data_IF_601558865037
#
_entry.id   IF_601558865037
#
_cell.length_a   1.000
_cell.length_b   1.000
_cell.length_c   1.000
_cell.angle_alpha   90.00
_cell.angle_beta   90.00
_cell.angle_gamma   90.00
#
_symmetry.space_group_name_H-M   'P 1'
#
loop_
_entity.id
_entity.type
_entity.pdbx_description
1 polymer ?
#
# COMPACT_ATOMS: atom_id res chain seq x y z
N UNK A 1 -15.56 -0.30 -11.91
CA UNK A 1 -14.82 0.61 -10.69
C UNK A 1 -13.87 -0.02 -9.22
N UNK A 2 -14.83 -0.84 -8.80
CA UNK A 2 -14.45 -1.41 -7.18
C UNK A 2 -13.34 -2.26 -7.72
N UNK A 3 -13.46 -3.00 -8.40
CA UNK A 3 -12.30 -3.91 -9.22
C UNK A 3 -10.96 -3.51 -9.71
N UNK A 4 -10.74 -1.79 -10.01
CA UNK A 4 -9.80 -1.55 -11.00
C UNK A 4 -9.16 -0.83 -9.48
N UNK A 5 -9.80 -0.60 -8.39
CA UNK A 5 -9.06 -0.18 -6.89
C UNK A 5 -8.41 -1.11 -6.26
N UNK A 6 -9.58 -2.36 -6.66
CA UNK A 6 -8.28 -3.80 -6.25
C UNK A 6 -7.37 -3.89 -7.24
N UNK A 7 -7.13 -3.48 -8.30
CA UNK A 7 -6.15 -3.98 -9.44
C UNK A 7 -5.33 -2.97 -8.79
N UNK A 8 -5.26 -1.94 -8.64
CA UNK A 8 -4.36 -0.73 -8.40
C UNK A 8 -3.83 -1.49 -7.49
N UNK A 9 -4.42 -1.72 -6.31
CA UNK A 9 -3.94 -2.17 -4.66
C UNK A 9 -3.00 -3.38 -4.87
N UNK A 10 -3.32 -4.24 -5.54
CA UNK A 10 -2.85 -5.67 -6.00
C UNK A 10 -1.62 -5.23 -6.81
N UNK A 11 -1.41 -4.58 -8.24
CA UNK A 11 -0.16 -3.91 -8.17
C UNK A 11 0.75 -2.95 -7.86
N UNK A 12 0.10 -2.25 -6.72
CA UNK A 12 0.61 -1.67 -5.65
C UNK A 12 2.02 -2.80 -4.86
N UNK A 13 1.15 -3.61 -4.02
CA UNK A 13 1.74 -4.95 -3.35
C UNK A 13 2.73 -5.46 -3.87
N UNK A 14 2.40 -6.00 -5.49
CA UNK A 14 3.52 -6.38 -6.35
C UNK A 14 4.57 -5.87 -6.69
N UNK A 15 4.39 -4.26 -6.88
CA UNK A 15 5.53 -3.54 -7.43
C UNK A 15 6.34 -3.51 -5.50
N UNK A 16 5.70 -3.44 -4.87
CA UNK A 16 6.22 -3.21 -3.42
C UNK A 16 7.24 -4.75 -3.21
N UNK A 17 6.97 -5.79 -3.77
CA UNK A 17 7.66 -6.74 -3.33
C UNK A 17 8.68 -6.95 -4.16
N UNK A 18 8.50 -6.42 -5.54
CA UNK A 18 10.00 -5.94 -6.11
C UNK A 18 10.71 -5.33 -5.83
N UNK A 19 10.57 -4.65 -4.78
CA UNK A 19 11.52 -3.81 -4.91
C UNK A 19 11.79 -2.14 -5.52
N UNK A 20 10.77 -2.17 -5.89
CA UNK A 20 10.71 -0.60 -6.90
C UNK A 20 9.70 0.34 -6.31
N UNK A 21 10.38 0.87 -5.55
CA UNK A 21 10.18 1.48 -4.18
C UNK A 21 9.50 2.74 -5.22
N UNK A 22 10.10 3.39 -5.95
CA UNK A 22 9.97 4.69 -6.08
C UNK A 22 8.72 4.73 -6.96
N UNK A 23 8.01 3.42 -7.86
CA UNK A 23 7.14 3.23 -9.00
C UNK A 23 5.98 2.91 -7.43
N UNK A 24 6.42 2.21 -6.51
CA UNK A 24 4.95 1.97 -5.81
C UNK A 24 4.76 3.17 -5.45
N UNK A 25 5.31 4.05 -5.15
CA UNK A 25 5.16 5.85 -4.01
C UNK A 25 4.31 6.54 -5.52
N UNK A 26 4.82 6.26 -7.04
CA UNK A 26 3.94 7.26 -8.15
C UNK A 26 2.37 6.35 -7.76
N UNK A 27 2.63 5.04 -7.64
CA UNK A 27 1.10 3.93 -7.97
C UNK A 27 0.24 4.71 -6.62
N UNK A 28 0.80 4.20 -5.61
CA UNK A 28 0.26 5.18 -4.13
C UNK A 28 -0.46 6.18 -4.14
N UNK A 29 0.50 7.56 -5.02
CA UNK A 29 0.13 8.78 -4.83
C UNK A 29 -0.89 9.17 -5.83
N UNK A 30 -0.79 8.04 -6.89
CA UNK A 30 -1.55 8.40 -7.95
C UNK A 30 -3.16 7.75 -7.57
N UNK A 31 -3.24 6.57 -7.20
CA UNK A 31 -4.26 5.78 -6.53
C UNK A 31 -4.97 6.59 -5.53
N UNK A 32 -4.39 7.14 -4.33
CA UNK A 32 -4.66 8.49 -3.56
C UNK A 32 -5.55 9.49 -4.56
N UNK A 33 -4.85 10.03 -5.13
CA UNK A 33 -5.40 11.58 -6.22
C UNK A 33 -6.74 10.89 -7.16
N UNK A 34 -6.32 9.45 -7.46
CA UNK A 34 -7.87 9.01 -8.71
C UNK A 34 -9.21 8.95 -7.62
N UNK A 35 -8.41 8.25 -6.12
CA UNK A 35 -9.98 8.39 -5.03
C UNK A 35 -10.39 10.15 -4.74
N UNK A 36 -9.37 10.78 -4.94
CA UNK A 36 -10.10 12.46 -4.71
C UNK A 36 -10.43 12.54 -5.60
N UNK A 37 -9.91 12.85 -6.24
CA UNK A 37 -10.53 13.42 -7.36
C UNK A 37 -11.64 12.99 -8.44
N UNK A 38 -11.63 11.86 -8.37
CA UNK A 38 -13.14 11.18 -8.69
C UNK A 38 -14.00 10.72 -8.23
N UNK A 39 -15.35 11.65 -8.14
CA UNK A 39 -16.20 11.29 -6.84
C UNK A 39 -16.93 10.05 -7.64
N UNK A 40 -16.60 8.62 -6.90
CA UNK A 40 -16.86 7.63 -6.72
C UNK A 40 -18.31 7.31 -5.73
N UNK A 41 -19.21 7.10 -6.41
CA UNK A 41 -20.26 6.33 -6.14
C UNK A 41 -20.33 4.54 -5.03
N UNK A 42 -19.28 5.18 -4.11
CA UNK A 42 -18.70 3.94 -3.21
C UNK A 42 -19.31 4.50 -2.08
N UNK A 43 -19.52 3.33 -1.08
CA UNK A 43 -19.49 3.99 0.35
C UNK A 43 -18.62 4.48 1.17
N UNK A 44 -18.83 5.72 1.57
CA UNK A 44 -17.87 6.50 2.35
C UNK A 44 -16.71 6.05 2.80
N UNK A 45 -17.20 4.92 3.79
CA UNK A 45 -16.50 3.89 4.81
C UNK A 45 -15.09 2.98 3.89
N UNK A 46 -15.79 2.70 2.98
CA UNK A 46 -15.06 2.16 1.64
C UNK A 46 -13.70 2.38 1.28
N UNK A 47 -14.61 4.19 0.59
CA UNK A 47 -13.72 4.73 -0.25
C UNK A 47 -12.32 5.16 0.90
N UNK A 48 -12.13 5.55 2.09
CA UNK A 48 -11.44 6.14 3.41
C UNK A 48 -10.61 5.07 3.49
N UNK A 49 -10.98 3.36 3.50
CA UNK A 49 -10.48 2.69 3.76
C UNK A 49 -9.14 2.32 2.51
N UNK A 50 -9.54 2.39 1.34
CA UNK A 50 -8.82 2.20 -0.08
C UNK A 50 -8.01 3.81 0.05
N UNK A 51 -8.33 4.96 0.02
CA UNK A 51 -7.34 6.13 0.50
C UNK A 51 -6.04 6.08 1.41
N UNK A 52 -6.56 5.43 2.49
CA UNK A 52 -5.83 5.00 3.57
C UNK A 52 -4.75 3.71 3.05
N UNK A 53 -5.10 3.15 2.84
CA UNK A 53 -4.13 1.94 2.05
C UNK A 53 -3.30 2.71 1.21
N UNK A 54 -3.39 3.15 -0.30
CA UNK A 54 -2.44 3.91 -0.83
C UNK A 54 -1.60 5.35 0.03
N UNK A 55 -2.07 6.10 0.65
CA UNK A 55 -1.42 7.06 1.37
C UNK A 55 -0.02 6.56 2.45
N UNK A 56 -0.70 5.23 3.10
CA UNK A 56 0.39 4.29 3.75
C UNK A 56 1.09 3.79 3.31
N UNK A 57 1.02 2.80 1.98
CA UNK A 57 1.76 2.47 1.08
C UNK A 57 2.87 3.50 0.65
N UNK A 58 2.23 4.76 0.47
CA UNK A 58 3.03 5.67 -0.25
C UNK A 58 4.35 6.62 0.78
N UNK A 59 3.70 6.31 2.12
CA UNK A 59 4.67 6.76 3.50
C UNK A 59 5.51 6.16 3.86
N UNK A 60 4.90 4.37 3.88
CA UNK A 60 5.98 3.84 3.99
C UNK A 60 7.19 3.70 2.84
N UNK A 61 6.95 3.77 1.64
CA UNK A 61 8.43 3.32 1.24
C UNK A 61 8.74 4.61 0.90
N UNK A 62 8.42 6.06 1.19
CA UNK A 62 9.40 6.62 1.71
C UNK A 62 9.83 7.14 2.82
N UNK A 63 9.70 6.26 3.54
CA UNK A 63 10.28 6.03 4.82
C UNK A 63 11.24 5.35 4.84
N UNK A 64 11.00 4.26 4.06
CA UNK A 64 12.16 3.29 3.48
C UNK A 64 13.53 3.86 2.57
N UNK A 65 12.85 4.86 1.72
CA UNK A 65 13.86 5.70 1.20
C UNK A 65 14.49 6.27 2.09
N UNK A 66 14.30 7.21 2.89
CA UNK A 66 14.80 8.19 3.87
C UNK A 66 15.40 7.23 4.65
N UNK A 67 15.26 5.99 5.44
CA UNK A 67 16.10 4.87 5.91
C UNK A 67 17.45 4.96 5.32
N UNK A 68 17.09 4.42 4.21
CA UNK A 68 18.28 3.99 3.14
C UNK A 68 19.10 5.01 3.18
N UNK A 69 18.92 6.52 2.59
CA UNK A 69 19.50 7.58 2.61
C UNK A 69 20.74 8.19 3.68
N UNK A 70 19.69 7.69 4.85
CA UNK A 70 20.59 7.92 6.39
C UNK A 70 21.67 6.69 6.16
N UNK A 71 21.62 5.50 6.17
CA UNK A 71 22.23 4.29 5.91
C UNK A 71 23.35 4.67 4.59
N UNK A 72 23.29 5.63 3.39
CA UNK A 72 24.63 5.89 3.14
C UNK A 72 25.49 7.13 3.49
N UNK A 73 24.60 7.90 4.49
CA UNK A 73 25.40 8.79 5.38
C UNK A 73 26.53 8.04 5.86
N UNK A 74 26.44 6.70 6.26
CA UNK A 74 27.05 6.12 7.46
C UNK A 74 27.95 4.62 6.98
N UNK A 75 28.49 5.49 5.77
CA UNK A 75 29.85 4.57 5.29
C UNK A 75 31.04 5.33 5.34
N UNK A 76 31.92 4.94 6.00
CA UNK A 76 32.98 5.79 6.32
C UNK A 76 34.01 5.40 5.29
N UNK A 77 34.19 4.12 4.89
CA UNK A 77 35.02 3.72 3.72
C UNK A 77 34.89 3.23 2.75
N UNK A 78 35.90 3.54 1.49
CA UNK A 78 35.56 2.73 0.17
C UNK A 78 35.32 1.54 0.06
N UNK A 79 36.46 0.39 1.29
CA UNK A 79 36.29 -0.89 0.93
C UNK A 79 34.75 -1.63 1.81
N UNK A 80 34.26 -0.89 2.29
CA UNK A 80 32.44 -1.20 3.34
C UNK A 80 31.69 -1.17 1.36
N UNK A 81 32.00 -0.55 0.55
CA UNK A 81 31.11 -0.61 -0.50
C UNK A 81 30.47 -2.20 -0.51
N UNK A 82 31.01 -3.09 -0.90
CA UNK A 82 30.35 -4.48 -1.17
C UNK A 82 29.73 -4.71 -0.12
N UNK A 83 30.01 -4.77 1.50
CA UNK A 83 29.36 -4.62 2.14
C UNK A 83 28.19 -4.33 2.46
N UNK A 84 27.95 -2.80 2.21
CA UNK A 84 26.87 -1.45 2.04
C UNK A 84 25.83 -2.21 1.16
N UNK A 85 26.30 -2.77 0.19
CA UNK A 85 25.03 -3.39 -1.60
C UNK A 85 24.71 -4.26 -0.78
N UNK A 86 25.25 -5.55 -0.20
CA UNK A 86 24.59 -6.66 0.04
C UNK A 86 23.85 -6.69 1.21
N UNK A 87 24.25 -5.84 2.25
CA UNK A 87 23.53 -5.12 3.90
C UNK A 87 21.78 -4.64 3.12
N UNK A 88 22.34 -3.58 2.00
CA UNK A 88 21.57 -2.31 1.57
C UNK A 88 20.17 -3.60 0.63
N UNK A 89 20.62 -4.38 -0.33
CA UNK A 89 20.00 -5.20 -0.85
C UNK A 89 18.36 -6.09 0.02
N UNK A 90 19.70 -6.75 1.42
CA UNK A 90 18.61 -7.40 2.38
C UNK A 90 17.86 -6.76 2.74
N UNK A 91 18.20 -5.78 3.43
CA UNK A 91 17.83 -4.81 4.20
C UNK A 91 16.38 -3.78 3.61
N UNK A 92 16.62 -3.60 2.52
CA UNK A 92 15.69 -2.95 1.40
C UNK A 92 14.78 -4.48 0.88
N UNK A 93 15.10 -5.11 0.89
CA UNK A 93 13.73 -6.15 0.54
C UNK A 93 12.75 -6.69 1.67
N UNK A 94 13.91 -7.00 2.82
CA UNK A 94 13.19 -7.65 3.84
C UNK A 94 12.02 -6.01 4.10
N UNK A 95 12.07 -5.32 4.28
CA UNK A 95 11.61 -3.79 4.90
C UNK A 95 10.21 -3.54 3.41
N UNK A 96 10.82 -3.85 2.17
CA UNK A 96 9.80 -4.22 1.09
C UNK A 96 8.82 -5.07 1.34
N UNK A 97 9.43 -6.26 1.55
CA UNK A 97 8.42 -7.53 2.05
C UNK A 97 7.67 -6.95 3.29
N UNK A 98 7.93 -6.74 4.31
CA UNK A 98 6.92 -6.09 5.62
C UNK A 98 6.03 -4.94 5.30
N UNK A 99 6.32 -3.96 4.17
CA UNK A 99 5.84 -3.26 3.52
C UNK A 99 4.36 -3.59 2.62
N UNK A 100 5.04 -4.91 1.85
CA UNK A 100 3.64 -6.00 1.15
C UNK A 100 2.63 -5.88 1.73
N UNK A 101 3.05 -6.68 2.74
CA UNK A 101 2.67 -7.74 3.65
C UNK A 101 1.53 -6.92 4.64
N UNK A 102 1.76 -5.73 5.08
CA UNK A 102 0.64 -4.59 5.40
C UNK A 102 -0.18 -4.09 4.67
N UNK A 103 0.55 -4.08 3.31
CA UNK A 103 -0.75 -3.17 2.49
C UNK A 103 -1.40 -4.25 1.86
N UNK A 104 -0.93 -5.89 2.24
CA UNK A 104 -1.86 -7.13 2.06
C UNK A 104 -3.05 -7.64 2.84
N UNK A 105 -2.51 -6.83 3.93
CA UNK A 105 -3.43 -6.99 5.60
C UNK A 105 -4.60 -5.62 5.44
N UNK A 106 -4.66 -4.39 4.78
CA UNK A 106 -4.86 -3.37 4.71
C UNK A 106 -6.22 -3.75 3.72
N UNK A 107 -6.05 -4.48 2.51
CA UNK A 107 -6.57 -4.72 1.47
C UNK A 107 -7.29 -5.90 1.73
N UNK A 108 -7.00 -7.28 2.21
CA UNK A 108 -8.27 -7.90 2.91
C UNK A 108 -9.10 -6.87 4.22
N UNK A 109 -8.84 -6.03 4.80
CA UNK A 109 -9.51 -5.14 5.53
C UNK A 109 -10.25 -4.78 4.48
N UNK A 110 -10.18 -4.06 3.74
CA UNK A 110 -10.88 -2.95 2.75
C UNK A 110 -12.05 -4.48 1.92
N UNK A 111 -11.38 -5.86 1.76
CA UNK A 111 -12.23 -6.67 1.38
C UNK A 111 -13.73 -7.11 2.03
N UNK A 112 -13.21 -7.36 3.33
CA UNK A 112 -13.97 -7.86 4.15
C UNK A 112 -15.12 -7.02 4.99
N UNK A 113 -14.73 -5.49 4.80
CA UNK A 113 -15.85 -4.34 4.66
C UNK A 113 -16.65 -4.36 3.46
N UNK A 114 -16.63 -4.60 2.54
CA UNK A 114 -17.29 -4.59 1.31
C UNK A 114 -18.37 -6.22 1.52
N UNK A 115 -17.73 -7.07 1.85
CA UNK A 115 -18.70 -8.24 2.15
C UNK A 115 -19.47 -7.65 3.14
N UNK A 116 -19.03 -7.04 4.44
CA UNK A 116 -19.93 -6.93 4.93
C UNK A 116 -21.44 -6.22 4.58
N UNK A 117 -21.25 -4.69 3.77
CA UNK A 117 -21.32 -4.17 3.57
C UNK A 117 -22.58 -4.79 2.26
N UNK A 118 -22.18 -6.07 1.57
CA UNK A 118 -22.83 -6.46 0.57
C UNK A 118 -23.97 -7.93 1.38
N UNK A 119 -23.91 -7.85 2.45
CA UNK A 119 -24.58 -8.75 3.34
C UNK A 119 -25.72 -7.78 3.55
N UNK A 120 -25.48 -6.60 4.26
CA UNK A 120 -26.32 -5.81 4.88
C UNK A 120 -27.39 -5.01 3.97
N UNK A 121 -27.09 -4.74 2.79
CA UNK A 121 -27.66 -4.46 1.40
C UNK A 121 -29.17 -6.27 1.45
N UNK A 122 -28.45 -7.65 1.38
CA UNK A 122 -28.74 -8.52 0.97
C UNK A 122 -30.12 -8.87 2.20
N UNK A 123 -29.69 -8.87 3.18
CA UNK A 123 -30.90 -9.08 4.33
C UNK A 123 -31.85 -7.74 4.17
N UNK A 124 -32.70 -7.52 3.92
CA UNK A 124 -34.00 -6.88 4.20
C UNK A 124 -34.09 -6.54 5.75
N UNK A 125 -34.73 -5.40 6.51
CA UNK A 125 -35.01 -5.24 7.72
C UNK A 125 -36.30 -6.05 7.82
N UNK A 126 -36.39 -7.25 8.71
CA UNK A 126 -37.10 -7.80 9.07
C UNK A 126 -38.26 -6.73 9.78
N UNK A 127 -39.56 -6.73 8.61
CA UNK A 127 -40.55 -6.09 8.86
C UNK A 127 -41.27 -7.22 9.61
N UNK A 128 -41.24 -6.95 11.00
CA UNK A 128 -42.10 -7.33 12.39
C UNK A 128 -43.23 -6.83 11.96
N UNK A 129 -44.09 -7.36 11.24
CA UNK A 129 -45.63 -6.56 11.27
C UNK A 129 -46.42 -8.00 12.22
#
# INVERSE_FOLDING_TARGET
MLLGLFMLSAILIKTSLLGLGWISIGIGTGGYLFCRYYRFNLAACLMQKFKRLFITGAILHLLLYLGLIVKLFLIDSIEDIPAFFISHLVFHHALCALIAAALTFMAVGVYLTQQKLKQAQLSPPLQLN
#
